data_IF_489655342720
#
_entry.id   IF_489655342720
#
_cell.length_a   1.000
_cell.length_b   1.000
_cell.length_c   1.000
_cell.angle_alpha   90.00
_cell.angle_beta   90.00
_cell.angle_gamma   90.00
#
_symmetry.space_group_name_H-M   'P 1'
#
loop_
_entity.id
_entity.type
_entity.pdbx_description
1 polymer ?
#
# COMPACT_ATOMS: atom_id res chain seq x y z
N UNK A 1 -19.28 -31.21 -0.35
CA UNK A 1 -18.40 -30.74 0.41
C UNK A 1 -16.93 -31.32 -0.95
N UNK A 2 -16.93 -32.73 -0.79
CA UNK A 2 -16.14 -33.77 -1.44
C UNK A 2 -16.04 -33.49 -2.95
N UNK A 3 -17.74 -33.22 -4.19
CA UNK A 3 -17.95 -32.92 -5.34
C UNK A 3 -17.16 -31.55 -5.04
N UNK A 4 -17.33 -30.74 -4.81
CA UNK A 4 -16.93 -29.24 -5.01
C UNK A 4 -15.02 -29.09 -4.99
N UNK A 5 -14.95 -29.81 -3.74
CA UNK A 5 -13.14 -30.21 -3.45
C UNK A 5 -12.07 -30.60 -4.74
N UNK A 6 -13.06 -31.92 -5.05
CA UNK A 6 -12.52 -32.15 -6.58
C UNK A 6 -11.88 -31.63 -7.66
N UNK A 7 -12.99 -30.64 -7.35
CA UNK A 7 -13.03 -29.38 -8.55
C UNK A 7 -11.80 -28.01 -8.38
N UNK A 8 -11.61 -28.07 -6.76
CA UNK A 8 -10.86 -26.98 -6.51
C UNK A 8 -10.06 -26.77 -5.89
N UNK A 9 -9.37 -28.38 -5.33
CA UNK A 9 -8.55 -28.97 -4.74
C UNK A 9 -6.60 -28.96 -5.41
N UNK A 10 -7.25 -29.27 -6.95
CA UNK A 10 -5.52 -28.97 -8.00
C UNK A 10 -4.79 -28.13 -7.59
N UNK A 11 -3.86 -28.91 -6.78
CA UNK A 11 -2.47 -26.96 -6.85
C UNK A 11 -2.40 -26.91 -8.75
N UNK A 12 -2.42 -25.04 -8.36
CA UNK A 12 -2.19 -24.64 -9.76
C UNK A 12 -0.63 -23.60 -9.39
N UNK A 13 -0.20 -23.53 -10.24
CA UNK A 13 0.88 -22.41 -10.42
C UNK A 13 0.52 -21.17 -11.54
N UNK A 14 0.62 -20.01 -11.36
CA UNK A 14 0.18 -18.82 -11.82
C UNK A 14 1.48 -18.30 -12.93
N UNK A 15 1.54 -18.10 -13.61
CA UNK A 15 2.20 -17.65 -14.87
C UNK A 15 1.68 -15.65 -15.00
N UNK A 16 2.57 -14.66 -14.98
CA UNK A 16 2.16 -13.39 -15.21
C UNK A 16 3.28 -13.03 -16.36
N UNK A 17 2.62 -12.78 -17.42
CA UNK A 17 3.29 -12.42 -19.20
C UNK A 17 2.87 -11.10 -19.82
N UNK A 18 3.10 -10.27 -18.95
CA UNK A 18 2.87 -8.45 -19.53
C UNK A 18 3.91 -8.11 -20.51
N UNK A 19 3.88 -7.00 -21.36
CA UNK A 19 4.22 -6.71 -22.15
C UNK A 19 4.70 -5.07 -21.70
N UNK A 20 6.39 -5.18 -20.46
CA UNK A 20 6.94 -4.25 -20.52
C UNK A 20 7.11 -2.45 -20.73
N UNK A 21 6.58 -2.44 -22.53
CA UNK A 21 6.54 -1.15 -23.19
C UNK A 21 4.67 -0.78 -22.56
N UNK A 22 3.63 -1.59 -22.74
CA UNK A 22 2.23 -1.61 -22.19
C UNK A 22 2.58 -1.22 -20.87
N UNK A 23 3.03 -1.57 -19.73
CA UNK A 23 3.11 -1.39 -18.34
C UNK A 23 3.84 0.48 -18.07
N UNK A 24 4.85 0.75 -19.40
CA UNK A 24 5.50 1.74 -19.26
C UNK A 24 4.48 2.89 -19.39
N UNK A 25 3.46 3.00 -20.50
CA UNK A 25 2.80 3.36 -21.48
C UNK A 25 1.47 3.72 -20.31
N UNK A 26 1.09 2.55 -19.55
CA UNK A 26 -0.04 2.63 -18.76
C UNK A 26 0.65 3.91 -17.35
N UNK A 27 1.55 3.21 -16.94
CA UNK A 27 2.52 3.85 -15.91
C UNK A 27 2.34 5.67 -16.66
N UNK A 28 2.78 6.00 -17.50
CA UNK A 28 2.79 7.63 -17.75
C UNK A 28 2.00 7.88 -17.99
N UNK A 29 0.80 7.48 -18.31
CA UNK A 29 -0.94 8.38 -18.51
C UNK A 29 -1.34 8.06 -17.07
N UNK A 30 -0.99 7.50 -16.24
CA UNK A 30 -1.05 7.16 -14.42
C UNK A 30 -0.84 8.27 -14.46
N UNK A 31 0.60 8.44 -14.49
CA UNK A 31 1.33 9.93 -13.40
C UNK A 31 1.05 11.09 -14.32
N UNK A 32 0.96 11.15 -15.41
CA UNK A 32 0.81 12.37 -16.29
C UNK A 32 -1.03 13.26 -15.60
N UNK A 33 -2.16 11.63 -15.40
CA UNK A 33 -3.33 12.18 -14.96
C UNK A 33 -3.62 12.50 -13.51
N UNK A 34 -2.61 11.86 -12.82
CA UNK A 34 -3.11 11.59 -11.31
C UNK A 34 -2.18 12.54 -10.28
N UNK A 35 -0.70 12.41 -10.89
CA UNK A 35 0.06 12.62 -9.99
C UNK A 35 0.00 14.07 -9.43
N UNK A 36 0.18 14.39 -8.11
CA UNK A 36 0.14 15.41 -7.16
C UNK A 36 1.30 15.49 -6.21
N UNK A 37 1.89 16.25 -5.90
CA UNK A 37 3.08 16.96 -4.89
C UNK A 37 2.48 18.02 -4.46
N UNK A 38 2.67 17.96 -3.14
CA UNK A 38 2.73 18.40 -1.97
C UNK A 38 3.89 19.58 -1.54
N UNK A 39 3.76 20.93 -2.19
CA UNK A 39 5.35 21.60 -1.70
C UNK A 39 5.69 21.77 -0.34
N UNK A 40 6.62 21.78 -0.39
CA UNK A 40 7.40 22.12 0.99
C UNK A 40 7.07 23.24 1.51
N UNK A 41 6.76 23.46 2.64
CA UNK A 41 6.27 24.78 3.64
C UNK A 41 7.14 24.37 4.66
N UNK A 42 7.72 26.04 5.01
CA UNK A 42 9.04 26.55 6.00
C UNK A 42 8.19 26.94 6.85
N UNK A 43 8.00 26.39 8.17
CA UNK A 43 7.55 28.03 9.05
C UNK A 43 8.93 28.19 10.02
N UNK A 44 9.44 29.89 9.74
CA UNK A 44 10.12 30.34 10.53
C UNK A 44 9.43 30.97 11.94
N UNK A 45 9.83 30.47 12.53
CA UNK A 45 9.07 30.59 14.57
C UNK A 45 10.63 31.84 15.37
N UNK A 46 10.51 32.84 15.37
CA UNK A 46 10.99 33.66 15.78
C UNK A 46 10.28 33.92 17.55
N UNK A 47 11.78 33.80 18.60
CA UNK A 47 11.23 33.93 19.68
C UNK A 47 12.11 35.12 20.44
N UNK A 48 11.81 35.08 21.64
CA UNK A 48 12.94 36.35 22.07
C UNK A 48 13.02 35.33 23.45
N UNK A 49 13.94 35.15 24.08
CA UNK A 49 14.17 34.50 25.48
C UNK A 49 14.62 35.95 26.01
N UNK A 50 13.80 35.94 27.65
CA UNK A 50 14.17 36.88 28.29
C UNK A 50 15.31 36.78 29.05
N UNK A 51 16.02 37.91 29.04
CA UNK A 51 17.40 38.11 29.80
C UNK A 51 17.39 38.21 30.69
N UNK A 52 16.81 38.68 31.62
CA UNK A 52 15.74 39.04 33.03
C UNK A 52 16.14 37.56 33.37
N UNK A 53 16.67 37.42 35.37
CA UNK A 53 16.54 36.94 36.30
C UNK A 53 14.86 36.38 36.51
N UNK A 54 14.48 34.75 35.51
CA UNK A 54 13.38 34.69 35.98
C UNK A 54 12.98 33.41 37.01
N UNK A 55 12.34 33.75 37.93
CA UNK A 55 11.70 32.99 38.92
C UNK A 55 11.52 31.41 38.21
N UNK A 56 11.26 30.80 39.08
CA UNK A 56 11.01 29.00 39.09
C UNK A 56 10.10 29.21 38.60
N UNK A 57 9.09 29.51 39.15
CA UNK A 57 8.17 29.23 38.78
C UNK A 57 7.71 29.74 37.24
N UNK A 58 8.01 31.32 36.64
CA UNK A 58 7.73 31.29 35.27
C UNK A 58 8.58 30.41 34.37
N UNK A 59 9.93 29.89 34.35
CA UNK A 59 10.13 28.69 33.79
C UNK A 59 9.18 27.50 33.48
N UNK A 60 8.97 26.96 34.58
CA UNK A 60 7.82 25.95 35.16
C UNK A 60 6.22 26.26 34.04
N UNK A 61 6.24 27.78 34.14
CA UNK A 61 4.88 28.17 33.03
C UNK A 61 5.16 28.45 31.69
N UNK A 62 6.18 27.96 31.59
CA UNK A 62 6.67 28.07 29.99
C UNK A 62 7.10 29.70 29.36
N UNK A 63 6.74 30.62 30.56
CA UNK A 63 6.61 32.09 29.92
C UNK A 63 8.39 32.66 29.82
N UNK A 64 9.21 31.96 30.06
CA UNK A 64 10.67 32.18 29.47
C UNK A 64 10.65 32.05 28.50
N UNK A 65 10.04 31.57 27.17
CA UNK A 65 9.68 31.63 25.67
C UNK A 65 8.92 33.14 25.28
N UNK A 66 9.15 33.93 24.66
CA UNK A 66 7.78 34.41 23.54
C UNK A 66 7.60 34.55 22.65
N UNK A 67 6.74 33.63 21.75
CA UNK A 67 6.88 33.55 20.23
C UNK A 67 6.50 34.96 19.56
N UNK A 68 7.63 35.92 19.23
CA UNK A 68 7.43 36.93 18.41
C UNK A 68 6.80 36.93 17.27
N UNK A 69 7.24 36.19 16.19
CA UNK A 69 6.33 35.96 14.91
C UNK A 69 6.69 34.41 14.13
N UNK A 70 5.94 34.28 13.49
CA UNK A 70 5.76 33.06 12.43
C UNK A 70 5.79 32.95 11.56
N UNK A 71 6.53 33.13 10.26
CA UNK A 71 6.27 33.27 9.18
C UNK A 71 6.32 31.84 8.16
N UNK A 72 5.21 31.44 7.25
CA UNK A 72 5.31 30.31 6.34
C UNK A 72 5.53 30.66 5.41
N UNK A 73 6.57 29.69 4.47
CA UNK A 73 7.26 30.39 3.13
C UNK A 73 7.04 28.76 2.42
N UNK A 74 6.51 28.97 1.15
CA UNK A 74 6.85 27.71 0.23
C UNK A 74 8.45 27.85 0.45
N UNK A 75 8.79 26.55 0.49
CA UNK A 75 10.56 26.39 0.24
C UNK A 75 10.61 26.75 -0.83
N UNK A 76 11.78 27.07 -1.13
CA UNK A 76 12.15 27.91 -2.67
C UNK A 76 13.13 26.70 -3.29
N UNK A 77 12.96 26.38 -4.85
CA UNK A 77 14.05 25.37 -4.91
C UNK A 77 15.41 24.76 -4.74
N UNK A 78 15.69 23.94 -3.93
CA UNK A 78 16.66 23.74 -3.32
C UNK A 78 18.10 23.95 -4.10
N UNK A 79 18.89 24.62 -3.63
CA UNK A 79 20.13 25.37 -4.13
C UNK A 79 21.14 24.54 -5.13
N UNK A 80 21.66 25.46 -6.21
CA UNK A 80 22.12 24.42 -7.01
C UNK A 80 23.62 24.30 -6.08
N UNK A 81 23.63 22.65 -6.10
CA UNK A 81 25.52 22.38 -5.16
C UNK A 81 24.69 21.70 -4.49
N UNK A 82 23.69 21.10 -3.81
CA UNK A 82 23.08 20.15 -3.23
C UNK A 82 22.96 18.79 -3.82
N UNK A 83 23.21 17.81 -3.07
CA UNK A 83 23.27 16.53 -2.49
C UNK A 83 22.59 15.84 -3.99
N UNK A 84 22.90 15.12 -4.65
CA UNK A 84 22.30 14.82 -6.17
C UNK A 84 21.40 13.41 -5.74
N UNK A 85 20.30 13.33 -5.68
CA UNK A 85 19.35 12.96 -5.55
C UNK A 85 18.81 11.65 -6.56
N UNK A 86 19.37 10.53 -6.20
CA UNK A 86 19.01 9.42 -7.23
C UNK A 86 17.50 8.80 -7.28
N UNK A 87 16.84 9.34 -7.87
CA UNK A 87 15.28 9.40 -8.37
C UNK A 87 15.15 8.17 -8.58
N UNK A 88 15.69 7.76 -9.82
CA UNK A 88 15.82 6.42 -10.70
C UNK A 88 15.97 5.16 -8.85
N UNK A 89 17.30 5.04 -8.75
CA UNK A 89 17.55 4.02 -7.50
C UNK A 89 16.43 3.96 -6.69
N UNK A 90 15.80 5.18 -6.05
CA UNK A 90 14.79 4.91 -5.00
C UNK A 90 13.45 5.01 -5.37
N UNK A 91 13.38 4.93 -7.00
CA UNK A 91 12.22 4.43 -7.49
C UNK A 91 11.98 3.07 -7.89
N UNK A 92 13.38 2.20 -8.12
CA UNK A 92 13.54 0.99 -8.31
C UNK A 92 13.68 0.51 -6.69
N UNK A 93 14.09 1.04 -6.31
CA UNK A 93 13.48 0.33 -4.39
C UNK A 93 11.77 0.00 -3.82
N UNK A 94 11.32 1.25 -4.62
CA UNK A 94 10.30 1.15 -3.87
C UNK A 94 9.22 0.38 -4.73
N UNK A 95 9.55 0.34 -5.68
CA UNK A 95 8.33 -0.43 -6.93
C UNK A 95 8.87 -1.49 -7.41
N UNK A 96 10.27 -2.35 -7.35
CA UNK A 96 11.21 -3.27 -7.51
C UNK A 96 10.81 -3.38 -9.49
N UNK A 97 11.10 -2.33 -10.13
CA UNK A 97 11.09 -2.18 -11.34
C UNK A 97 12.91 -1.98 -11.69
N UNK A 98 13.29 -2.75 -12.87
CA UNK A 98 14.71 -2.26 -12.97
C UNK A 98 15.16 -0.50 -13.42
N UNK A 99 16.08 0.18 -13.42
CA UNK A 99 16.65 0.92 -13.76
C UNK A 99 16.45 1.49 -15.17
N UNK A 100 16.39 0.40 -16.27
CA UNK A 100 15.68 0.77 -17.46
C UNK A 100 14.82 1.60 -17.36
N UNK A 101 13.52 0.55 -17.01
CA UNK A 101 12.39 0.76 -17.10
C UNK A 101 11.70 1.92 -16.31
N UNK A 102 12.38 2.32 -14.78
CA UNK A 102 11.92 3.62 -14.05
C UNK A 102 12.78 4.52 -15.19
N UNK A 103 13.71 4.68 -15.45
CA UNK A 103 14.25 5.88 -16.68
C UNK A 103 13.00 5.82 -17.33
N UNK A 104 12.79 4.76 -18.30
CA UNK A 104 12.10 4.95 -19.48
C UNK A 104 10.54 6.11 -19.19
N UNK A 105 10.45 5.47 -18.02
CA UNK A 105 9.04 6.21 -17.36
C UNK A 105 9.39 7.40 -16.95
N UNK A 106 10.53 7.83 -16.62
CA UNK A 106 10.51 9.24 -16.00
C UNK A 106 11.25 10.30 -17.31
N UNK A 107 11.08 9.74 -18.35
CA UNK A 107 11.49 10.04 -20.04
C UNK A 107 10.10 10.64 -20.47
N UNK A 108 9.25 9.16 -20.31
CA UNK A 108 8.36 9.52 -20.70
C UNK A 108 7.22 10.56 -20.29
N UNK A 109 7.10 10.58 -19.35
CA UNK A 109 6.07 11.79 -18.71
C UNK A 109 6.30 13.20 -19.38
N UNK A 110 5.41 14.06 -18.85
CA UNK A 110 5.41 15.48 -19.40
C UNK A 110 6.61 16.42 -18.82
N UNK A 111 6.76 16.89 -19.31
CA UNK A 111 7.98 18.01 -18.52
C UNK A 111 7.23 18.69 -17.51
N UNK A 112 5.72 19.52 -17.40
CA UNK A 112 5.23 19.73 -16.24
C UNK A 112 4.95 18.78 -14.81
N UNK A 113 4.94 17.50 -15.43
CA UNK A 113 4.56 16.24 -14.45
C UNK A 113 6.05 16.03 -13.21
N UNK A 114 7.15 16.21 -14.53
CA UNK A 114 8.58 16.04 -13.58
C UNK A 114 8.67 17.25 -12.95
N UNK A 115 8.53 18.20 -13.34
CA UNK A 115 8.15 19.71 -12.90
C UNK A 115 7.79 19.78 -11.34
N UNK A 116 7.27 18.79 -10.99
CA UNK A 116 6.74 18.65 -9.57
C UNK A 116 7.57 17.95 -8.64
N UNK A 117 8.57 17.58 -9.14
CA UNK A 117 9.58 16.77 -8.37
C UNK A 117 10.42 17.97 -7.65
N UNK A 118 10.80 19.16 -7.96
CA UNK A 118 11.34 20.53 -7.83
C UNK A 118 10.72 21.16 -6.60
N UNK A 119 8.99 20.78 -6.06
CA UNK A 119 8.41 21.28 -5.20
C UNK A 119 8.99 20.66 -4.04
N UNK A 120 8.75 18.88 -4.10
CA UNK A 120 9.07 18.14 -3.29
C UNK A 120 9.49 17.14 -3.49
N UNK A 121 10.85 16.34 -3.39
CA UNK A 121 11.40 15.24 -4.16
C UNK A 121 10.56 14.03 -3.07
N UNK A 122 10.37 14.08 -2.68
CA UNK A 122 10.23 12.88 -1.18
C UNK A 122 8.24 12.39 -1.35
N UNK A 123 7.40 13.62 -1.56
CA UNK A 123 6.08 12.97 -2.18
C UNK A 123 6.13 13.27 -3.51
N UNK A 124 7.23 13.60 -4.23
CA UNK A 124 7.18 13.19 -5.81
C UNK A 124 7.11 11.52 -5.66
N UNK A 125 8.20 11.49 -4.77
CA UNK A 125 8.75 9.66 -5.18
C UNK A 125 7.76 8.89 -4.21
N UNK A 126 7.11 9.29 -3.01
CA UNK A 126 5.91 8.91 -2.37
C UNK A 126 4.70 8.37 -3.81
N UNK A 127 3.92 9.36 -4.46
CA UNK A 127 3.10 9.76 -4.73
C UNK A 127 3.10 8.39 -6.51
N UNK A 128 4.43 9.04 -6.89
CA UNK A 128 4.95 8.07 -8.18
C UNK A 128 5.27 6.53 -7.66
N UNK A 129 5.59 6.28 -7.02
CA UNK A 129 5.55 4.80 -6.39
C UNK A 129 4.56 4.26 -6.43
N UNK A 130 3.69 4.97 -5.83
CA UNK A 130 2.26 4.32 -5.45
C UNK A 130 1.42 4.02 -6.69
N UNK A 131 1.68 5.28 -7.80
CA UNK A 131 0.92 5.24 -9.30
C UNK A 131 1.38 3.89 -9.46
N UNK A 132 2.77 4.08 -9.53
CA UNK A 132 3.78 2.92 -10.66
C UNK A 132 3.09 1.44 -9.81
N UNK A 133 2.82 1.01 -8.72
CA UNK A 133 2.94 -0.08 -7.90
C UNK A 133 0.85 -0.52 -8.37
N UNK A 134 0.11 0.57 -8.42
CA UNK A 134 -0.94 0.55 -8.68
C UNK A 134 -1.19 -0.15 -10.15
N UNK A 135 -0.30 0.28 -11.72
CA UNK A 135 -0.27 0.00 -12.43
C UNK A 135 0.09 -1.13 -12.35
N UNK A 136 1.38 -1.81 -12.33
CA UNK A 136 1.90 -2.91 -12.48
C UNK A 136 1.20 -4.14 -11.23
N UNK A 137 -0.01 -3.74 -10.43
CA UNK A 137 -0.83 -4.77 -9.77
C UNK A 137 -1.88 -5.02 -10.65
N UNK A 138 -2.33 -4.13 -11.62
CA UNK A 138 -2.98 -4.03 -12.64
C UNK A 138 -2.97 -4.69 -13.56
N UNK A 139 -1.57 -4.50 -14.02
CA UNK A 139 -0.53 -5.55 -15.56
C UNK A 139 -0.84 -6.44 -14.60
N UNK A 140 -0.26 -7.35 -13.28
CA UNK A 140 -0.51 -8.53 -13.24
C UNK A 140 -1.78 -9.22 -12.96
N UNK A 141 -3.10 -8.58 -12.83
CA UNK A 141 -4.14 -9.37 -12.67
C UNK A 141 -4.49 -9.20 -14.17
N UNK A 142 -4.47 -8.50 -14.85
CA UNK A 142 -4.99 -8.78 -16.12
C UNK A 142 -4.49 -10.13 -16.84
N UNK A 143 -2.56 -10.03 -16.55
CA UNK A 143 -2.32 -11.10 -17.62
C UNK A 143 -1.42 -12.03 -17.11
N UNK A 144 -2.42 -12.68 -15.51
CA UNK A 144 -2.11 -13.74 -15.08
C UNK A 144 -2.58 -14.82 -15.42
N UNK A 145 -1.89 -15.79 -15.57
CA UNK A 145 -2.65 -17.39 -16.35
C UNK A 145 -2.87 -18.19 -14.92
N UNK A 146 -3.48 -19.24 -14.98
CA UNK A 146 -3.19 -20.36 -14.20
C UNK A 146 -3.27 -21.74 -14.79
N UNK A 147 -1.82 -22.50 -14.21
CA UNK A 147 -1.83 -23.64 -15.00
C UNK A 147 -2.09 -24.88 -14.10
N UNK A 148 -2.93 -25.47 -14.20
CA UNK A 148 -3.01 -26.68 -13.11
C UNK A 148 -2.26 -27.43 -13.06
N UNK A 149 -2.26 -28.43 -11.77
CA UNK A 149 -0.97 -29.22 -11.60
C UNK A 149 -1.62 -30.92 -11.82
N UNK A 150 -1.02 -31.76 -11.78
CA UNK A 150 -2.10 -33.48 -11.77
C UNK A 150 -2.03 -33.31 -10.05
N UNK A 151 -0.73 -32.94 -9.40
CA UNK A 151 -1.06 -32.88 -7.46
C UNK A 151 -2.43 -32.17 -7.61
N UNK A 152 -2.73 -32.54 -6.26
CA UNK A 152 -3.73 -31.93 -5.53
C UNK A 152 -3.56 -31.91 -3.61
N UNK A 153 -3.90 -31.18 -3.04
CA UNK A 153 -4.19 -30.88 -1.87
C UNK A 153 -5.48 -31.91 -1.37
N UNK A 154 -4.58 -32.55 -0.31
CA UNK A 154 -5.09 -33.45 0.61
C UNK A 154 -6.50 -32.82 1.29
N UNK A 155 -7.93 -33.50 1.45
CA UNK A 155 -9.18 -33.36 1.84
C UNK A 155 -8.88 -33.29 3.33
N UNK A 156 -7.97 -34.04 3.81
CA UNK A 156 -7.33 -34.38 5.54
C UNK A 156 -7.07 -32.41 6.14
N UNK A 157 -6.86 -31.87 5.16
CA UNK A 157 -6.25 -30.99 5.41
C UNK A 157 -7.60 -29.73 6.01
N UNK A 158 -8.70 -30.10 6.01
CA UNK A 158 -9.88 -29.54 6.88
C UNK A 158 -10.56 -30.47 8.22
N UNK A 159 -10.05 -30.99 8.20
CA UNK A 159 -10.74 -32.71 9.84
C UNK A 159 -9.40 -32.63 10.24
N UNK A 160 -8.23 -32.43 10.22
CA UNK A 160 -6.90 -32.35 10.99
C UNK A 160 -6.24 -31.34 11.79
N UNK A 161 -7.07 -29.97 11.56
CA UNK A 161 -6.92 -28.78 12.01
C UNK A 161 -8.06 -28.91 13.56
N UNK A 162 -7.20 -28.92 14.49
CA UNK A 162 -7.72 -28.16 15.65
C UNK A 162 -7.53 -27.33 15.63
N UNK A 163 -9.00 -26.04 15.70
CA UNK A 163 -9.05 -24.75 15.97
C UNK A 163 -9.90 -24.35 17.25
N UNK A 164 -9.57 -23.29 17.88
CA UNK A 164 -9.88 -22.59 18.59
C UNK A 164 -10.03 -21.33 18.09
N UNK A 165 -11.69 -20.95 18.76
CA UNK A 165 -12.04 -19.59 18.54
C UNK A 165 -13.16 -19.38 19.73
N UNK A 166 -13.24 -17.85 20.07
CA UNK A 166 -14.07 -17.43 21.06
C UNK A 166 -15.30 -17.13 20.01
N UNK A 167 -16.53 -17.65 20.70
CA UNK A 167 -17.57 -17.41 20.23
C UNK A 167 -18.21 -16.21 20.05
N UNK A 168 -18.69 -15.39 18.99
CA UNK A 168 -18.75 -13.27 19.46
C UNK A 168 -17.99 -12.54 19.16
N UNK A 169 -16.47 -13.41 18.87
CA UNK A 169 -15.19 -12.56 18.71
C UNK A 169 -14.58 -13.28 17.45
N UNK A 170 -14.05 -14.33 17.60
CA UNK A 170 -13.03 -14.91 16.59
C UNK A 170 -14.01 -16.22 15.95
N UNK A 171 -14.45 -16.62 16.04
CA UNK A 171 -15.51 -17.43 15.86
C UNK A 171 -17.24 -16.99 15.39
N UNK A 172 -17.61 -16.95 13.97
CA UNK A 172 -18.68 -16.59 13.48
C UNK A 172 -19.50 -17.69 13.11
N UNK A 173 -20.87 -17.65 13.47
CA UNK A 173 -21.56 -18.62 13.16
C UNK A 173 -21.97 -18.70 11.58
N UNK A 174 -21.80 -19.46 10.87
CA UNK A 174 -22.06 -19.84 9.49
C UNK A 174 -22.59 -20.99 9.18
N UNK A 175 -23.92 -20.96 8.19
CA UNK A 175 -24.66 -21.42 7.72
C UNK A 175 -24.25 -22.08 6.26
N UNK A 176 -23.38 -21.33 5.66
CA UNK A 176 -23.12 -21.58 4.26
C UNK A 176 -21.19 -22.13 3.73
N UNK A 177 -21.05 -22.50 4.78
CA UNK A 177 -19.26 -23.19 4.73
C UNK A 177 -19.46 -24.84 5.59
N UNK A 178 -18.62 -25.55 5.32
CA UNK A 178 -18.08 -26.96 5.62
C UNK A 178 -18.07 -26.95 7.02
N UNK A 179 -18.21 -26.02 8.36
CA UNK A 179 -18.49 -26.12 9.56
C UNK A 179 -18.99 -25.14 9.72
N UNK A 180 -19.69 -25.66 11.35
CA UNK A 180 -20.71 -24.45 12.08
C UNK A 180 -20.20 -23.05 12.33
N UNK A 181 -19.06 -23.24 12.12
CA UNK A 181 -18.44 -21.51 12.38
C UNK A 181 -17.35 -21.14 11.95
N UNK A 182 -16.94 -20.14 11.71
CA UNK A 182 -15.61 -19.89 11.10
C UNK A 182 -15.02 -18.90 11.66
N UNK A 183 -13.80 -19.73 11.97
CA UNK A 183 -12.97 -19.10 12.95
C UNK A 183 -12.26 -17.80 12.07
N UNK A 184 -11.69 -16.50 12.30
CA UNK A 184 -11.55 -15.58 11.86
C UNK A 184 -10.87 -14.95 13.00
N UNK A 185 -9.32 -14.48 12.45
CA UNK A 185 -8.06 -13.89 12.60
C UNK A 185 -7.95 -12.21 12.87
N UNK A 186 -8.74 -11.90 12.07
CA UNK A 186 -8.55 -10.28 11.64
C UNK A 186 -10.61 -9.91 11.43
N UNK A 187 -10.56 -8.72 12.11
CA UNK A 187 -12.17 -7.91 11.64
C UNK A 187 -12.00 -7.88 10.40
N UNK A 188 -11.37 -7.98 9.48
CA UNK A 188 -11.59 -7.81 7.76
C UNK A 188 -12.17 -9.12 7.26
N UNK A 189 -11.38 -10.29 8.05
CA UNK A 189 -11.64 -11.52 7.57
C UNK A 189 -13.48 -12.10 8.33
N UNK A 190 -13.53 -11.41 9.46
CA UNK A 190 -14.57 -11.67 9.92
C UNK A 190 -16.17 -10.69 9.15
N UNK A 191 -15.49 -9.41 8.83
CA UNK A 191 -16.58 -8.44 8.08
C UNK A 191 -17.08 -9.18 6.54
N UNK A 192 -15.31 -10.09 6.27
CA UNK A 192 -15.83 -10.46 5.09
C UNK A 192 -16.72 -11.99 4.88
N UNK A 193 -16.80 -13.06 6.23
CA UNK A 193 -16.84 -14.13 5.95
C UNK A 193 -18.85 -13.60 6.42
N UNK A 194 -18.99 -12.74 7.49
CA UNK A 194 -20.63 -12.19 7.34
C UNK A 194 -21.18 -11.43 6.22
N UNK A 195 -20.63 -11.12 5.48
CA UNK A 195 -21.09 -10.45 3.62
C UNK A 195 -21.30 -11.60 3.32
N UNK A 196 -20.55 -12.95 3.06
CA UNK A 196 -20.50 -14.31 2.51
C UNK A 196 -22.06 -14.64 2.73
N UNK A 197 -21.91 -14.76 4.19
CA UNK A 197 -23.52 -15.29 4.66
C UNK A 197 -24.36 -14.80 4.28
N UNK A 198 -24.35 -13.41 4.58
CA UNK A 198 -25.87 -12.35 3.78
C UNK A 198 -26.17 -12.65 2.66
N UNK A 199 -25.34 -13.22 1.82
CA UNK A 199 -25.70 -13.47 0.18
C UNK A 199 -26.03 -14.45 -0.25
N UNK A 200 -27.57 -14.55 -0.58
CA UNK A 200 -28.40 -15.63 -1.17
C UNK A 200 -27.55 -16.41 -2.29
N UNK A 201 -26.96 -15.79 -2.98
CA UNK A 201 -25.98 -16.21 -4.10
C UNK A 201 -25.14 -17.41 -3.58
N UNK A 202 -24.19 -17.12 -2.44
CA UNK A 202 -22.85 -17.95 -1.99
C UNK A 202 -24.13 -19.15 -1.15
N UNK A 203 -23.49 -20.42 -2.14
CA UNK A 203 -24.42 -21.82 -1.49
C UNK A 203 -23.37 -22.54 -0.58
N UNK A 204 -21.82 -22.26 -0.95
CA UNK A 204 -20.57 -22.90 0.17
C UNK A 204 -19.77 -22.25 -0.09
N UNK A 205 -18.86 -21.87 0.99
CA UNK A 205 -17.61 -21.20 1.19
C UNK A 205 -16.88 -22.22 2.01
N UNK A 206 -15.69 -22.29 1.86
CA UNK A 206 -14.44 -22.75 2.67
C UNK A 206 -13.26 -21.89 3.25
N UNK A 207 -12.94 -21.74 4.55
CA UNK A 207 -11.79 -20.96 4.76
C UNK A 207 -10.15 -22.19 4.54
N UNK A 208 -9.79 -21.44 3.90
CA UNK A 208 -8.40 -22.53 4.04
C UNK A 208 -7.51 -22.35 4.90
N UNK A 209 -7.21 -23.92 5.26
CA UNK A 209 -5.92 -23.54 6.17
C UNK A 209 -4.84 -22.81 5.84
N UNK A 210 -4.37 -22.30 7.11
CA UNK A 210 -2.78 -21.25 6.44
C UNK A 210 -1.76 -22.35 6.10
N UNK A 211 -0.89 -22.44 5.15
CA UNK A 211 0.05 -22.91 4.81
C UNK A 211 1.08 -22.95 5.61
#
# INVERSE_FOLDING_TARGET
>A
FRSLWARVGPKSFYTVSFDTRELIGNVIQALDAHLQVTPVSVRTVYGEQATQLQSREQLLQGRAFRRRESRVQAAGPPAPGGVRYDLVGRLVEETGLTRTTAAAILQGIAPETFAMFRLNPEDFLLQASRLINREKAAAVVRHITYHRLDASYDAALFTNAVRRGRLGCTAVPAAHSISDYVICDTDRERAFAEALEAREAVRLYVRLPKS
#
